data_IF_678265802757
#
_entry.id   IF_678265802757
#
_cell.length_a   1.000
_cell.length_b   1.000
_cell.length_c   1.000
_cell.angle_alpha   90.00
_cell.angle_beta   90.00
_cell.angle_gamma   90.00
#
_symmetry.space_group_name_H-M   'P 1'
#
loop_
_entity.id
_entity.type
_entity.pdbx_description
1 polymer ?
#
# COMPACT_ATOMS: atom_id res chain seq x y z
N UNK A 1 10.18 -10.60 51.02
CA UNK A 1 10.28 -11.38 49.49
C UNK A 1 9.20 -10.63 49.28
N UNK A 2 9.97 -9.16 48.46
CA UNK A 2 8.93 -8.12 47.70
C UNK A 2 8.13 -9.01 46.47
N UNK A 3 7.42 -8.98 46.26
CA UNK A 3 7.02 -9.53 44.89
C UNK A 3 7.10 -8.00 44.01
N UNK A 4 8.04 -8.05 43.17
CA UNK A 4 8.37 -6.91 42.22
C UNK A 4 7.32 -6.84 41.16
N UNK A 5 6.00 -5.41 41.05
CA UNK A 5 5.09 -5.26 40.24
C UNK A 5 5.55 -5.89 38.57
N UNK A 6 5.06 -6.84 38.53
CA UNK A 6 5.18 -7.45 37.01
C UNK A 6 4.90 -6.09 36.10
N UNK A 7 5.50 -5.66 35.35
CA UNK A 7 5.32 -4.67 34.71
C UNK A 7 4.23 -5.59 33.49
N UNK A 8 3.02 -5.58 33.97
CA UNK A 8 1.95 -5.88 33.02
C UNK A 8 2.70 -5.32 31.12
N UNK A 9 3.73 -5.72 30.20
CA UNK A 9 3.50 -5.83 29.28
C UNK A 9 2.14 -5.33 28.79
N UNK A 10 1.93 -4.15 27.94
CA UNK A 10 0.38 -3.47 27.88
C UNK A 10 0.12 -4.65 26.61
N UNK A 11 -0.74 -5.80 26.72
CA UNK A 11 -0.67 -6.56 25.18
C UNK A 11 -2.16 -5.90 25.29
N UNK A 12 -2.07 -5.49 24.04
CA UNK A 12 -3.49 -4.19 23.11
C UNK A 12 -4.62 -6.20 23.05
N UNK A 13 -5.55 -5.36 24.14
CA UNK A 13 -6.20 -6.93 23.68
C UNK A 13 -6.98 -6.88 22.01
N UNK A 14 -7.23 -6.01 21.29
CA UNK A 14 -7.78 -6.27 19.82
C UNK A 14 -7.00 -6.05 18.76
N UNK A 15 -5.35 -6.23 19.23
CA UNK A 15 -4.35 -5.98 18.06
C UNK A 15 -3.13 -8.04 18.42
N UNK A 16 -3.18 -8.39 17.19
CA UNK A 16 -2.90 -9.67 17.16
C UNK A 16 -1.57 -9.55 16.11
N UNK A 17 -0.22 -10.27 16.77
CA UNK A 17 1.13 -10.21 16.07
C UNK A 17 0.84 -11.27 14.85
N UNK A 18 2.11 -10.96 14.00
CA UNK A 18 1.91 -11.80 12.46
C UNK A 18 2.38 -13.21 13.11
N UNK A 19 2.75 -13.31 14.52
CA UNK A 19 2.56 -14.74 14.99
C UNK A 19 1.29 -15.00 15.54
N UNK A 20 0.19 -14.98 15.35
CA UNK A 20 -1.14 -14.83 15.97
C UNK A 20 -0.99 -15.11 17.61
N UNK A 21 -0.01 -14.29 17.86
CA UNK A 21 -0.32 -13.67 19.42
C UNK A 21 -0.77 -12.24 19.97
N UNK A 22 -1.35 -12.02 21.20
CA UNK A 22 -1.68 -10.67 21.30
C UNK A 22 -0.78 -9.89 20.83
N UNK A 23 -0.71 -8.78 20.42
CA UNK A 23 0.53 -7.74 20.74
C UNK A 23 0.39 -7.02 21.63
N UNK A 24 2.12 -6.96 22.04
CA UNK A 24 2.77 -6.48 22.40
C UNK A 24 3.16 -4.62 22.40
N UNK A 25 2.39 -3.40 23.27
CA UNK A 25 2.79 -2.55 22.52
C UNK A 25 4.33 -2.36 22.95
N UNK A 26 5.28 -2.83 23.64
CA UNK A 26 6.95 -2.53 23.46
C UNK A 26 7.05 -3.17 22.50
N UNK A 27 6.95 -3.88 21.52
CA UNK A 27 7.80 -5.04 20.46
C UNK A 27 7.09 -4.78 19.30
N UNK A 28 5.43 -4.87 19.26
CA UNK A 28 4.51 -4.87 18.03
C UNK A 28 4.09 -3.60 17.58
N UNK A 29 4.60 -2.96 16.06
CA UNK A 29 4.26 -1.78 15.79
C UNK A 29 5.33 -0.61 16.48
N UNK A 30 4.99 0.73 15.72
CA UNK A 30 5.76 1.91 16.22
C UNK A 30 6.30 2.34 15.30
N UNK A 31 7.48 3.47 15.33
CA UNK A 31 7.43 4.82 14.59
C UNK A 31 8.26 4.35 13.13
N UNK A 32 8.76 3.26 13.21
CA UNK A 32 9.80 3.02 11.96
C UNK A 32 8.66 2.08 11.26
N UNK A 33 8.15 1.08 11.46
CA UNK A 33 7.45 0.67 11.28
C UNK A 33 6.21 0.97 10.62
N UNK A 34 5.67 2.29 10.78
CA UNK A 34 4.60 3.20 10.32
C UNK A 34 5.42 3.73 9.12
N UNK A 35 6.48 4.01 9.34
CA UNK A 35 7.36 4.99 8.52
C UNK A 35 7.77 4.29 6.98
N UNK A 36 7.93 2.69 7.46
CA UNK A 36 8.23 2.22 6.31
C UNK A 36 7.00 1.49 5.37
N UNK A 37 5.65 2.35 5.77
CA UNK A 37 4.09 1.70 5.03
C UNK A 37 4.31 2.89 4.21
N UNK A 38 4.25 4.63 4.94
CA UNK A 38 4.49 5.50 4.78
C UNK A 38 5.16 5.67 3.16
N UNK A 39 6.57 4.59 3.59
CA UNK A 39 7.03 5.21 2.68
C UNK A 39 6.90 4.48 1.37
N UNK A 40 6.43 3.43 1.40
CA UNK A 40 5.84 2.58 0.22
C UNK A 40 4.14 3.52 -0.61
N UNK A 41 3.72 3.63 0.42
CA UNK A 41 2.53 4.45 -0.10
C UNK A 41 3.02 6.23 -0.62
N UNK A 42 4.78 6.96 -0.59
CA UNK A 42 4.80 7.92 -0.38
C UNK A 42 5.46 7.41 -2.37
N UNK A 43 5.89 6.11 -2.29
CA UNK A 43 6.60 6.22 -3.22
C UNK A 43 5.82 5.59 -4.74
N UNK A 44 4.23 4.88 -4.31
CA UNK A 44 3.27 4.71 -5.23
C UNK A 44 2.19 5.84 -5.33
N UNK A 45 2.46 7.16 -4.72
CA UNK A 45 1.99 7.99 -5.12
C UNK A 45 3.01 8.89 -6.30
N UNK A 46 4.07 9.17 -5.61
CA UNK A 46 5.22 9.65 -6.76
C UNK A 46 5.11 9.05 -7.89
N UNK A 47 5.38 7.53 -8.49
CA UNK A 47 5.05 6.94 -9.30
C UNK A 47 4.14 7.07 -10.31
N UNK A 48 2.63 7.21 -9.83
CA UNK A 48 1.38 7.55 -10.06
C UNK A 48 1.73 8.59 -10.60
N UNK A 49 1.92 9.72 -10.13
CA UNK A 49 2.10 11.16 -10.71
C UNK A 49 3.05 11.18 -11.76
N UNK A 50 3.85 10.54 -11.29
CA UNK A 50 5.02 10.92 -12.61
C UNK A 50 4.35 9.95 -14.27
N UNK A 51 4.12 8.98 -14.00
CA UNK A 51 3.64 8.49 -15.06
C UNK A 51 2.45 9.35 -15.39
N UNK A 52 1.59 9.99 -14.98
CA UNK A 52 -0.21 10.42 -14.99
C UNK A 52 0.45 11.64 -16.01
N UNK A 53 1.66 12.73 -15.32
CA UNK A 53 1.42 13.81 -16.00
C UNK A 53 2.45 13.42 -17.51
N UNK A 54 3.20 12.29 -17.35
CA UNK A 54 4.42 12.10 -18.73
C UNK A 54 3.96 11.41 -19.95
N UNK A 55 2.60 10.48 -19.64
CA UNK A 55 2.14 9.17 -20.20
C UNK A 55 1.19 10.42 -21.69
N UNK A 56 0.55 11.26 -21.36
CA UNK A 56 0.22 12.15 -22.94
C UNK A 56 1.27 12.26 -23.76
N UNK A 57 2.02 13.02 -22.88
CA UNK A 57 3.23 13.46 -24.36
C UNK A 57 3.97 12.17 -24.63
N UNK A 58 4.09 11.00 -23.71
CA UNK A 58 4.82 9.95 -24.07
C UNK A 58 3.78 9.82 -25.31
N UNK A 59 2.79 9.07 -25.35
CA UNK A 59 1.42 8.67 -26.34
C UNK A 59 1.35 9.95 -27.40
N UNK A 60 1.27 10.92 -27.51
CA UNK A 60 1.16 12.02 -28.27
C UNK A 60 2.55 12.04 -29.36
N UNK A 61 3.82 11.67 -28.69
CA UNK A 61 5.01 12.35 -29.25
C UNK A 61 5.74 11.22 -29.36
N UNK A 62 5.75 9.68 -29.03
CA UNK A 62 6.87 8.87 -29.16
C UNK A 62 6.22 7.63 -30.22
N UNK A 63 4.71 7.58 -29.54
CA UNK A 63 3.59 6.94 -30.26
C UNK A 63 2.88 7.56 -31.72
N UNK A 64 3.09 8.60 -31.65
CA UNK A 64 2.21 9.09 -32.42
C UNK A 64 0.52 9.42 -32.53
N UNK A 65 -0.02 8.86 -31.71
CA UNK A 65 -1.41 8.42 -31.35
C UNK A 65 -1.87 10.43 -31.24
N UNK A 66 -2.76 10.09 -32.00
CA UNK A 66 -4.04 11.40 -32.00
C UNK A 66 -4.44 12.15 -30.51
N UNK A 67 -4.26 13.15 -30.28
CA UNK A 67 -4.53 13.45 -29.03
C UNK A 67 -5.67 13.72 -28.53
N UNK A 68 -7.08 12.94 -28.88
CA UNK A 68 -8.36 12.47 -28.42
C UNK A 68 -7.90 11.11 -28.02
N UNK A 69 -6.87 10.37 -28.90
CA UNK A 69 -6.99 8.66 -28.44
C UNK A 69 -5.70 8.73 -27.26
N UNK A 70 -4.73 9.47 -27.24
CA UNK A 70 -4.29 9.31 -26.24
C UNK A 70 -4.41 10.03 -24.81
N UNK A 71 -5.44 10.85 -24.75
CA UNK A 71 -6.12 11.64 -23.93
C UNK A 71 -7.26 10.19 -23.18
N UNK A 72 -7.91 9.38 -24.05
CA UNK A 72 -8.91 8.21 -23.83
C UNK A 72 -8.03 7.05 -23.14
N UNK A 73 -6.58 6.95 -23.44
CA UNK A 73 -5.42 5.89 -23.07
C UNK A 73 -5.59 6.48 -21.49
N UNK A 74 -4.93 7.63 -21.22
CA UNK A 74 -4.66 8.48 -20.00
C UNK A 74 -5.61 8.21 -19.23
N UNK A 75 -6.91 8.50 -19.44
CA UNK A 75 -8.17 8.42 -18.54
C UNK A 75 -8.58 6.77 -18.45
N UNK A 76 -8.40 6.11 -19.40
CA UNK A 76 -8.89 4.90 -18.75
C UNK A 76 -7.68 4.18 -18.30
N UNK A 77 -6.23 4.21 -17.96
CA UNK A 77 -5.06 3.97 -17.59
C UNK A 77 -5.49 4.05 -16.14
N UNK A 78 -5.85 5.17 -15.50
CA UNK A 78 -6.55 6.30 -14.48
C UNK A 78 -7.87 5.35 -13.87
N UNK A 79 -8.63 5.32 -14.81
CA UNK A 79 -9.84 4.30 -14.41
C UNK A 79 -9.64 3.28 -14.02
N UNK A 80 -8.86 1.88 -14.38
CA UNK A 80 -8.24 1.03 -14.26
C UNK A 80 -7.55 0.79 -13.24
N UNK A 81 -6.52 2.06 -12.51
CA UNK A 81 -6.05 1.80 -11.64
C UNK A 81 -6.67 2.12 -10.18
N UNK A 82 -8.04 3.00 -10.17
CA UNK A 82 -8.87 3.20 -9.42
C UNK A 82 -9.55 1.79 -9.04
N UNK A 83 -10.04 1.06 -10.08
CA UNK A 83 -10.82 0.04 -10.05
C UNK A 83 -10.72 -1.51 -9.44
N UNK A 84 -8.61 -1.23 -9.67
CA UNK A 84 -7.64 -2.21 -9.38
C UNK A 84 -7.67 -2.04 -7.64
N UNK A 85 -8.14 -0.25 -7.24
CA UNK A 85 -7.50 -0.41 -5.48
C UNK A 85 -8.84 -0.92 -5.08
N UNK A 86 -9.96 -0.94 -5.50
CA UNK A 86 -11.29 -1.17 -5.00
C UNK A 86 -10.99 -2.51 -5.04
N UNK A 87 -10.60 -3.31 -5.62
CA UNK A 87 -10.67 -4.81 -6.15
C UNK A 87 -9.27 -5.53 -4.80
N UNK A 88 -8.14 -4.58 -4.88
CA UNK A 88 -7.14 -4.78 -3.62
C UNK A 88 -7.81 -4.55 -2.20
N UNK A 89 -8.58 -3.48 -2.32
CA UNK A 89 -9.01 -3.59 -0.80
C UNK A 89 -10.04 -4.73 -0.34
N UNK A 90 -10.84 -4.84 -0.93
CA UNK A 90 -11.82 -6.35 -0.95
C UNK A 90 -10.95 -7.88 -1.12
N UNK A 91 -9.97 -8.04 -1.34
CA UNK A 91 -8.82 -9.16 -1.53
C UNK A 91 -8.27 -8.87 -0.15
N UNK A 92 -7.62 -7.82 0.21
CA UNK A 92 -7.19 -7.72 1.42
C UNK A 92 -7.77 -7.69 3.18
N UNK A 93 -9.26 -7.61 2.85
CA UNK A 93 -10.07 -7.78 3.54
C UNK A 93 -10.29 -9.09 3.93
N UNK A 94 -11.08 -9.96 2.42
CA UNK A 94 -10.96 -11.23 2.49
C UNK A 94 -10.32 -12.46 2.50
N UNK A 95 -9.38 -12.39 1.63
CA UNK A 95 -8.73 -13.48 1.68
C UNK A 95 -7.19 -13.67 2.29
N UNK A 96 -6.36 -12.61 1.87
CA UNK A 96 -5.01 -12.24 2.17
C UNK A 96 -4.33 -11.95 3.65
N UNK A 97 -5.04 -10.65 3.58
CA UNK A 97 -4.85 -9.91 4.87
C UNK A 97 -4.03 -8.97 4.41
N UNK A 98 -4.57 -7.86 5.66
CA UNK A 98 -3.96 -6.32 4.85
C UNK A 98 -2.28 -6.07 4.38
N UNK A 99 -1.24 -7.45 5.36
CA UNK A 99 0.01 -6.91 5.20
C UNK A 99 0.35 -7.68 3.86
N UNK A 100 0.21 -8.88 4.25
CA UNK A 100 0.10 -10.03 2.66
C UNK A 100 0.17 -9.29 1.29
N UNK A 101 -1.00 -8.23 1.26
CA UNK A 101 -1.60 -7.67 0.21
C UNK A 101 -1.33 -6.26 -0.02
N UNK A 102 -0.45 -5.56 1.03
CA UNK A 102 0.35 -4.57 0.40
C UNK A 102 1.53 -5.47 -0.05
N UNK A 103 2.36 -6.40 0.40
CA UNK A 103 3.75 -6.95 -0.22
C UNK A 103 3.62 -7.44 -1.42
N UNK A 104 2.11 -7.94 -1.75
CA UNK A 104 2.38 -8.54 -2.96
C UNK A 104 1.84 -7.60 -4.20
N UNK A 105 1.23 -6.59 -3.94
CA UNK A 105 1.12 -5.61 -5.07
C UNK A 105 1.83 -4.70 -5.10
N UNK A 106 2.59 -4.18 -4.41
CA UNK A 106 3.68 -3.24 -4.08
C UNK A 106 4.89 -4.16 -4.56
N UNK A 107 5.25 -5.50 -4.67
CA UNK A 107 6.04 -6.07 -5.83
C UNK A 107 5.84 -5.67 -7.33
N UNK A 108 4.41 -6.18 -7.49
CA UNK A 108 4.04 -6.19 -8.47
C UNK A 108 4.29 -4.83 -9.18
N UNK A 109 4.04 -3.83 -8.47
CA UNK A 109 3.74 -2.31 -9.18
C UNK A 109 5.63 -1.99 -9.60
N UNK A 110 6.71 -2.75 -8.51
CA UNK A 110 7.94 -2.07 -8.42
C UNK A 110 8.67 -3.45 -9.85
N UNK A 111 8.28 -4.33 -10.53
CA UNK A 111 8.36 -4.85 -11.87
C UNK A 111 7.82 -4.22 -13.07
#
# INVERSE_FOLDING_TARGET
MSTLPQTQDQTIQDAWDYKGNPAERSKTGGWTSSAMILGVEACERLTTMGIAVNLVTYLTGTMHLGNASSANIVTNFMGTCFMLCLLGGFVADTFIGRYLTIAIFATVEAI
#
